data_IF_467321454149
#
_entry.id   IF_467321454149
#
_cell.length_a   1.000
_cell.length_b   1.000
_cell.length_c   1.000
_cell.angle_alpha   90.00
_cell.angle_beta   90.00
_cell.angle_gamma   90.00
#
_symmetry.space_group_name_H-M   'P 1'
#
loop_
_entity.id
_entity.type
_entity.pdbx_description
1 polymer ?
#
# COMPACT_ATOMS: atom_id res chain seq x y z
N UNK A 1 -0.85 -20.52 17.16
CA UNK A 1 0.11 -19.01 17.24
C UNK A 1 0.18 -18.69 18.44
N UNK A 2 1.34 -17.90 19.08
CA UNK A 2 1.56 -17.56 20.40
C UNK A 2 0.48 -16.77 20.77
N UNK A 3 0.26 -16.89 22.06
CA UNK A 3 -0.77 -16.05 22.93
C UNK A 3 -0.49 -14.50 22.53
N UNK A 4 -0.93 -12.98 22.92
CA UNK A 4 -0.34 -11.65 22.97
C UNK A 4 0.77 -11.71 24.26
N UNK A 5 0.29 -12.75 25.45
CA UNK A 5 0.84 -12.58 26.20
C UNK A 5 2.76 -13.38 25.92
N UNK A 6 2.43 -14.29 25.56
CA UNK A 6 3.78 -15.29 24.95
C UNK A 6 4.42 -14.42 24.07
N UNK A 7 4.29 -13.74 23.36
CA UNK A 7 4.92 -12.81 22.40
C UNK A 7 5.55 -11.53 23.25
N UNK A 8 4.62 -10.83 24.55
CA UNK A 8 5.24 -9.63 25.37
C UNK A 8 6.61 -10.42 26.05
N UNK A 9 6.30 -11.77 26.33
CA UNK A 9 7.11 -12.19 26.83
C UNK A 9 8.80 -12.79 26.43
N UNK A 10 8.71 -12.97 24.86
CA UNK A 10 9.72 -12.85 24.06
C UNK A 10 10.08 -11.56 23.85
N UNK A 11 9.55 -10.96 23.73
CA UNK A 11 10.55 -9.22 23.00
C UNK A 11 10.59 -8.64 24.68
N UNK A 12 10.40 -8.96 25.56
CA UNK A 12 10.90 -8.55 26.90
C UNK A 12 12.29 -9.76 27.41
N UNK A 13 12.27 -10.47 26.95
CA UNK A 13 14.17 -10.22 26.60
C UNK A 13 14.91 -9.78 25.26
N UNK A 14 14.30 -8.62 24.45
CA UNK A 14 15.02 -8.08 23.63
C UNK A 14 15.65 -7.11 24.29
N UNK A 15 17.16 -6.70 24.25
CA UNK A 15 18.03 -5.47 24.39
C UNK A 15 17.21 -4.02 24.41
N UNK A 16 15.67 -4.14 23.46
CA UNK A 16 15.47 -3.02 23.24
C UNK A 16 14.25 -2.38 24.35
N UNK A 17 14.07 -3.76 25.03
CA UNK A 17 12.86 -3.50 26.48
C UNK A 17 13.70 -2.82 27.55
N UNK A 18 15.14 -2.55 27.40
CA UNK A 18 15.53 -1.96 28.35
C UNK A 18 16.25 -0.62 28.16
N UNK A 19 15.94 -0.06 27.33
CA UNK A 19 16.28 1.11 26.51
C UNK A 19 15.66 2.33 27.24
N UNK A 20 15.65 3.44 27.76
CA UNK A 20 14.96 3.94 28.42
C UNK A 20 14.17 4.71 27.63
N UNK A 21 12.45 4.80 27.89
CA UNK A 21 11.96 5.81 26.83
C UNK A 21 10.87 4.93 25.76
N UNK A 22 11.78 3.53 25.74
CA UNK A 22 10.91 2.53 24.52
C UNK A 22 10.44 1.73 25.39
N UNK A 23 9.21 1.41 25.01
CA UNK A 23 7.74 0.97 25.08
C UNK A 23 7.71 -0.12 24.53
N UNK A 24 7.44 -1.04 24.07
CA UNK A 24 7.27 -2.31 23.20
C UNK A 24 5.79 -2.34 22.90
N UNK A 25 4.53 -1.75 23.61
CA UNK A 25 3.60 -1.48 23.48
C UNK A 25 3.08 -0.44 22.70
N UNK A 26 4.36 0.38 22.56
CA UNK A 26 3.99 1.57 20.89
C UNK A 26 4.88 1.19 19.65
N UNK A 27 5.34 -0.08 19.57
CA UNK A 27 5.06 -0.65 18.34
C UNK A 27 4.18 -1.43 18.05
N UNK A 28 3.77 -0.73 16.73
CA UNK A 28 2.30 -0.57 16.19
C UNK A 28 3.13 -1.56 14.71
N UNK A 29 2.14 -2.13 14.12
CA UNK A 29 2.45 -2.60 12.70
C UNK A 29 1.91 -1.35 11.50
N UNK A 30 2.46 -0.69 10.90
CA UNK A 30 2.24 0.11 10.04
C UNK A 30 1.45 -0.24 8.69
N UNK A 31 0.41 0.47 8.13
CA UNK A 31 -0.85 -0.01 7.00
C UNK A 31 -0.14 0.45 6.03
N UNK A 32 1.09 1.45 5.95
CA UNK A 32 1.63 2.80 5.06
C UNK A 32 2.27 1.75 3.90
N UNK A 33 3.18 0.91 5.05
CA UNK A 33 4.58 0.21 4.77
C UNK A 33 4.13 -1.34 4.41
N UNK A 34 3.09 -1.83 4.96
CA UNK A 34 2.47 -3.13 4.79
C UNK A 34 1.63 -2.60 3.42
N UNK A 35 0.52 -2.40 3.40
CA UNK A 35 -0.62 -2.03 2.49
C UNK A 35 -0.01 -1.33 1.40
N UNK A 36 -0.50 -0.07 1.59
CA UNK A 36 0.03 0.68 0.26
C UNK A 36 1.30 1.12 -0.58
N UNK A 37 2.62 0.97 0.24
CA UNK A 37 3.44 0.66 0.04
C UNK A 37 4.34 -0.60 -0.34
N UNK A 38 3.70 -1.61 0.05
CA UNK A 38 3.98 -2.88 -0.45
C UNK A 38 3.21 -3.82 -1.45
N UNK A 39 2.53 -4.39 -0.18
CA UNK A 39 1.22 -5.22 -1.13
C UNK A 39 -0.03 -4.73 -2.44
N UNK A 40 -0.26 -3.98 -2.06
CA UNK A 40 -1.50 -2.86 -3.10
C UNK A 40 -0.42 -2.85 -4.84
N UNK A 41 0.87 -2.10 -4.62
CA UNK A 41 2.12 -2.04 -5.72
C UNK A 41 1.72 -3.85 -6.70
N UNK A 42 2.69 -4.53 -5.77
CA UNK A 42 3.38 -5.46 -5.97
C UNK A 42 1.59 -6.13 -6.91
N UNK A 43 0.62 -5.96 -6.17
CA UNK A 43 -0.99 -6.68 -6.63
C UNK A 43 -1.17 -5.97 -7.84
N UNK A 44 -1.02 -4.97 -7.86
CA UNK A 44 -1.55 -3.80 -8.86
C UNK A 44 -0.46 -4.00 -10.29
N UNK A 45 0.59 -4.07 -10.17
CA UNK A 45 1.88 -4.61 -11.38
C UNK A 45 1.19 -5.86 -11.72
N UNK A 46 0.64 -7.31 -10.95
CA UNK A 46 0.45 -8.49 -11.46
C UNK A 46 -0.60 -8.51 -12.51
N UNK A 47 -2.02 -7.78 -11.62
CA UNK A 47 -2.98 -7.31 -12.60
C UNK A 47 -2.72 -6.74 -13.48
N UNK A 48 -2.02 -5.56 -13.80
CA UNK A 48 -1.74 -5.05 -15.36
C UNK A 48 -1.12 -5.82 -16.09
N UNK A 49 -0.34 -6.01 -15.20
CA UNK A 49 0.49 -7.61 -16.32
C UNK A 49 -0.09 -8.50 -17.09
N UNK A 50 -1.27 -8.98 -16.59
CA UNK A 50 -1.94 -10.22 -16.74
C UNK A 50 -3.63 -9.29 -17.44
N UNK A 51 -4.08 -8.65 -17.38
CA UNK A 51 -4.97 -7.40 -17.82
C UNK A 51 -4.46 -7.02 -19.16
N UNK A 52 -3.61 -6.26 -19.23
CA UNK A 52 -3.02 -6.04 -20.44
C UNK A 52 -2.52 -6.63 -21.69
N UNK A 53 -2.26 -8.16 -21.63
CA UNK A 53 -2.25 -9.34 -22.66
C UNK A 53 -3.80 -9.46 -22.73
N UNK A 54 -5.14 -9.40 -21.96
CA UNK A 54 -6.46 -10.28 -22.72
C UNK A 54 -7.09 -8.56 -22.67
N UNK A 55 -6.51 -7.30 -22.78
CA UNK A 55 -6.95 -6.49 -23.86
C UNK A 55 -8.18 -5.57 -23.51
N UNK A 56 -8.48 -5.13 -22.44
CA UNK A 56 -9.75 -3.81 -22.04
C UNK A 56 -9.36 -2.51 -22.75
N UNK A 57 -7.96 -2.12 -22.67
CA UNK A 57 -7.32 -0.90 -22.94
C UNK A 57 -6.87 -1.00 -24.81
N UNK A 58 -7.25 -0.17 -25.22
CA UNK A 58 -7.10 -0.12 -27.10
C UNK A 58 -5.15 -0.28 -27.31
N UNK A 59 -5.34 -1.01 -27.86
CA UNK A 59 -3.46 -1.03 -28.49
C UNK A 59 -3.68 -2.25 -28.84
N UNK A 60 -2.45 -2.30 -30.15
CA UNK A 60 -1.60 -3.88 -31.04
C UNK A 60 -0.86 -4.30 -30.20
N UNK A 61 -0.05 -3.77 -29.05
CA UNK A 61 0.59 -4.22 -28.10
C UNK A 61 0.62 -3.91 -26.49
N UNK A 62 1.11 -4.78 -26.21
CA UNK A 62 0.88 -4.62 -24.42
C UNK A 62 1.19 -3.32 -24.20
N UNK A 63 2.58 -2.62 -24.01
CA UNK A 63 2.43 -1.72 -24.05
C UNK A 63 1.89 -0.24 -24.30
N UNK A 64 1.27 -0.31 -25.34
CA UNK A 64 0.27 0.91 -25.93
C UNK A 64 -0.89 0.59 -24.95
N UNK A 65 -1.24 -0.47 -24.41
CA UNK A 65 -2.60 -0.90 -24.00
C UNK A 65 -2.14 -0.12 -22.29
N UNK A 66 -0.93 -0.73 -21.61
CA UNK A 66 -0.68 -0.01 -20.61
C UNK A 66 -0.57 1.66 -20.79
N UNK A 67 0.03 2.08 -21.77
CA UNK A 67 -0.14 3.59 -22.04
C UNK A 67 -1.25 3.86 -21.92
N UNK A 68 -2.13 3.11 -22.34
CA UNK A 68 -4.15 3.38 -22.59
C UNK A 68 -4.31 3.83 -20.78
N UNK A 69 -3.67 2.33 -20.51
CA UNK A 69 -3.96 2.08 -18.62
C UNK A 69 -3.87 3.17 -17.99
N UNK A 70 -2.78 3.75 -18.67
CA UNK A 70 -2.18 4.73 -17.79
C UNK A 70 -2.62 6.42 -17.64
N UNK A 71 -3.04 6.83 -18.74
CA UNK A 71 -4.05 7.51 -19.22
C UNK A 71 -5.31 7.77 -18.08
N UNK A 72 -5.79 6.68 -18.21
CA UNK A 72 -7.23 6.11 -17.43
C UNK A 72 -6.63 6.44 -16.00
N UNK A 73 -6.23 5.80 -15.17
CA UNK A 73 -5.46 6.05 -13.84
C UNK A 73 -4.97 7.05 -13.60
N UNK A 74 -4.32 8.28 -14.24
CA UNK A 74 -4.37 9.41 -14.32
C UNK A 74 -5.84 10.73 -13.94
N UNK A 75 -6.66 10.24 -15.15
CA UNK A 75 -8.01 10.77 -14.99
C UNK A 75 -8.59 10.37 -13.50
N UNK A 76 -8.41 9.18 -12.95
CA UNK A 76 -8.93 8.71 -12.13
C UNK A 76 -8.22 9.85 -10.81
N UNK A 77 -6.88 9.92 -10.67
CA UNK A 77 -6.24 10.59 -10.14
C UNK A 77 -6.96 12.01 -10.03
N UNK A 78 -7.21 12.63 -10.97
CA UNK A 78 -7.13 14.10 -11.11
C UNK A 78 -8.62 13.55 -10.78
N UNK A 79 -9.40 12.70 -10.91
CA UNK A 79 -10.78 12.88 -9.89
C UNK A 79 -11.00 13.25 -8.89
N UNK A 80 -10.10 12.76 -8.03
CA UNK A 80 -9.78 12.06 -6.41
C UNK A 80 -8.83 13.70 -5.90
N UNK A 81 -8.37 14.14 -7.02
CA UNK A 81 -7.67 15.27 -6.36
C UNK A 81 -6.60 15.08 -5.72
N UNK A 82 -5.84 13.98 -6.51
CA UNK A 82 -4.71 13.51 -6.27
C UNK A 82 -3.39 13.40 -7.47
N UNK A 83 -2.50 14.24 -7.11
CA UNK A 83 -1.33 14.46 -8.01
C UNK A 83 -0.95 13.26 -8.39
N UNK A 84 -0.93 12.92 -9.75
CA UNK A 84 0.14 11.74 -10.26
C UNK A 84 1.56 12.09 -9.98
N UNK A 85 1.76 10.90 -9.78
CA UNK A 85 3.96 11.45 -9.39
C UNK A 85 4.31 9.99 -10.15
N UNK A 86 3.39 9.48 -10.55
CA UNK A 86 3.84 7.98 -11.05
C UNK A 86 4.15 8.03 -12.39
N UNK A 87 5.65 7.41 -12.72
CA UNK A 87 5.82 7.34 -14.02
C UNK A 87 4.85 6.56 -14.75
N UNK A 88 4.56 6.91 -16.18
CA UNK A 88 3.85 5.93 -17.57
C UNK A 88 3.95 4.54 -17.05
N UNK A 89 3.10 3.80 -17.18
CA UNK A 89 2.89 2.61 -16.74
C UNK A 89 3.96 1.38 -18.08
N UNK A 90 5.39 1.07 -17.97
CA UNK A 90 6.29 0.87 -18.86
C UNK A 90 6.43 -0.86 -18.39
N UNK A 91 6.30 -1.72 -19.33
CA UNK A 91 6.37 -2.91 -19.49
C UNK A 91 7.66 -3.47 -18.53
N UNK A 92 8.87 -3.22 -19.26
CA UNK A 92 10.01 -3.56 -18.72
C UNK A 92 10.15 -3.02 -17.27
N UNK A 93 9.18 -1.80 -16.52
CA UNK A 93 9.45 -1.63 -15.19
C UNK A 93 8.74 -3.05 -14.32
N UNK A 94 7.48 -3.24 -14.70
CA UNK A 94 6.50 -3.23 -14.57
C UNK A 94 6.93 -5.12 -14.57
N UNK A 95 6.98 -5.83 -15.48
CA UNK A 95 7.36 -7.29 -15.73
C UNK A 95 8.16 -7.97 -14.71
N UNK A 96 7.13 -9.33 -14.78
CA UNK A 96 8.51 -9.92 -13.85
C UNK A 96 9.80 -10.66 -14.91
N UNK A 97 10.70 -11.16 -14.09
CA UNK A 97 11.77 -11.92 -14.77
C UNK A 97 12.04 -13.15 -14.14
N UNK A 98 11.49 -14.23 -14.95
CA UNK A 98 11.63 -15.74 -14.51
C UNK A 98 13.17 -15.94 -14.19
N UNK A 99 13.81 -15.62 -15.20
CA UNK A 99 15.53 -16.07 -15.10
C UNK A 99 15.97 -15.30 -13.64
N UNK A 100 15.94 -13.95 -13.27
CA UNK A 100 16.24 -13.18 -11.97
C UNK A 100 15.38 -13.70 -10.94
N UNK A 101 14.30 -14.41 -10.70
CA UNK A 101 13.49 -14.33 -9.80
C UNK A 101 12.89 -13.15 -9.55
N UNK A 102 12.09 -12.05 -10.22
CA UNK A 102 11.83 -10.49 -10.03
C UNK A 102 10.31 -11.26 -10.64
N UNK A 103 9.32 -10.72 -9.53
CA UNK A 103 7.88 -10.75 -9.63
C UNK A 103 7.64 -9.16 -10.51
N UNK A 104 6.52 -8.80 -11.34
CA UNK A 104 5.79 -7.67 -11.51
C UNK A 104 5.45 -7.11 -9.85
N UNK A 105 6.07 -5.55 -10.13
CA UNK A 105 6.01 -4.67 -8.97
C UNK A 105 6.31 -2.70 -9.17
N UNK A 106 5.40 -2.68 -9.00
CA UNK A 106 5.99 -1.04 -8.97
C UNK A 106 6.88 -0.78 -7.70
N UNK A 107 7.75 -0.27 -8.40
CA UNK A 107 9.04 0.55 -7.51
C UNK A 107 7.99 1.61 -6.35
N UNK A 108 8.77 1.40 -5.07
CA UNK A 108 8.32 2.34 -4.03
C UNK A 108 8.81 3.51 -4.31
N UNK A 109 9.64 3.63 -4.76
CA UNK A 109 9.66 5.59 -5.39
C UNK A 109 9.31 5.89 -6.15
N UNK A 110 8.18 4.94 -7.47
CA UNK A 110 7.08 5.44 -8.25
C UNK A 110 5.57 5.95 -8.03
N UNK A 111 5.46 5.21 -6.30
CA UNK A 111 4.31 5.32 -6.90
C UNK A 111 3.94 5.52 -4.59
N UNK A 112 3.37 6.86 -4.57
CA UNK A 112 2.97 7.50 -3.23
C UNK A 112 1.73 6.42 -2.51
N UNK A 113 1.83 6.46 -1.27
CA UNK A 113 1.10 5.71 -0.64
C UNK A 113 -0.64 6.40 -1.34
N UNK A 114 -0.70 7.53 -1.06
CA UNK A 114 -1.80 8.13 -1.96
C UNK A 114 -2.35 7.77 -2.95
N UNK A 115 -1.64 7.91 -4.03
CA UNK A 115 -1.77 7.32 -5.16
C UNK A 115 -1.73 5.48 -5.28
N UNK A 116 -1.14 5.15 -4.37
CA UNK A 116 -1.26 3.39 -4.15
C UNK A 116 -3.07 3.45 -3.90
N UNK A 117 -3.72 4.36 -2.90
CA UNK A 117 -5.35 4.09 -2.96
C UNK A 117 -5.41 4.30 -3.75
N UNK A 118 -5.71 5.16 -4.65
CA UNK A 118 -6.39 5.69 -6.07
C UNK A 118 -5.71 4.17 -6.99
N UNK A 119 -5.38 4.23 -7.19
CA UNK A 119 -4.87 2.81 -7.95
C UNK A 119 -5.59 1.25 -7.13
N UNK A 120 -6.09 0.87 -6.51
CA UNK A 120 -6.55 0.17 -5.93
C UNK A 120 -7.78 0.08 -6.25
N UNK A 121 -8.56 1.42 -5.78
CA UNK A 121 -9.80 1.81 -6.37
C UNK A 121 -10.21 1.96 -8.01
N UNK A 122 -9.00 2.23 -8.63
CA UNK A 122 -8.97 1.99 -10.16
C UNK A 122 -9.14 0.86 -10.23
N UNK A 123 -8.44 -0.01 -9.89
CA UNK A 123 -8.08 -1.41 -10.34
C UNK A 123 -9.10 -2.34 -9.66
N UNK A 124 -9.98 -2.13 -8.51
CA UNK A 124 -11.11 -2.74 -8.70
C UNK A 124 -12.29 -2.27 -9.36
N UNK A 125 -12.65 -1.19 -10.19
CA UNK A 125 -13.57 -1.39 -11.06
C UNK A 125 -13.08 -1.81 -12.37
N UNK A 126 -12.01 -1.62 -12.62
CA UNK A 126 -11.35 -2.36 -14.06
C UNK A 126 -11.80 -3.60 -13.78
N UNK A 127 -11.02 -4.61 -12.58
CA UNK A 127 -11.19 -6.17 -12.65
C UNK A 127 -13.11 -6.47 -12.75
N UNK A 128 -13.52 -5.61 -11.67
CA UNK A 128 -15.03 -5.73 -11.89
C UNK A 128 -15.77 -5.90 -12.99
N UNK A 129 -15.31 -4.59 -14.27
CA UNK A 129 -15.66 -4.99 -15.60
C UNK A 129 -15.02 -5.90 -16.21
N UNK A 130 -14.02 -6.38 -16.10
CA UNK A 130 -13.40 -7.43 -16.79
C UNK A 130 -14.03 -9.20 -16.40
N UNK A 131 -14.83 -9.08 -15.20
CA UNK A 131 -15.22 -10.18 -14.32
C UNK A 131 -16.63 -10.18 -14.76
N UNK A 132 -17.54 -8.94 -15.10
CA UNK A 132 -18.80 -8.91 -15.84
C UNK A 132 -18.34 -9.45 -17.14
N UNK A 133 -17.75 -9.02 -17.83
CA UNK A 133 -17.34 -9.18 -19.30
C UNK A 133 -17.51 -10.62 -19.63
N UNK A 134 -16.61 -11.56 -19.38
CA UNK A 134 -16.01 -13.08 -20.11
C UNK A 134 -16.59 -13.73 -18.53
N UNK A 135 -16.96 -13.53 -17.62
CA UNK A 135 -17.18 -14.15 -16.38
C UNK A 135 -16.03 -15.35 -15.91
N UNK A 136 -14.98 -14.88 -16.36
CA UNK A 136 -13.80 -16.00 -16.23
C UNK A 136 -13.70 -16.09 -14.83
N UNK A 137 -13.21 -17.19 -14.49
CA UNK A 137 -12.99 -17.25 -12.68
C UNK A 137 -11.51 -16.64 -12.59
N UNK A 138 -10.67 -16.78 -13.28
CA UNK A 138 -9.66 -15.56 -13.03
C UNK A 138 -9.67 -13.97 -13.04
N UNK A 139 -10.85 -13.55 -14.16
CA UNK A 139 -10.99 -12.54 -13.27
C UNK A 139 -12.10 -12.16 -12.02
N UNK A 140 -12.79 -13.33 -12.04
CA UNK A 140 -13.70 -12.80 -10.57
C UNK A 140 -12.67 -12.88 -9.43
N UNK A 141 -11.42 -13.43 -9.41
CA UNK A 141 -10.33 -13.03 -8.43
C UNK A 141 -9.96 -12.54 -8.43
N UNK A 142 -9.31 -11.52 -9.58
CA UNK A 142 -8.96 -10.29 -9.76
C UNK A 142 -9.74 -8.85 -9.23
N UNK A 143 -10.92 -9.43 -9.32
CA UNK A 143 -12.04 -8.30 -9.38
C UNK A 143 -12.27 -8.68 -7.68
N UNK A 144 -12.20 -9.87 -6.97
CA UNK A 144 -12.38 -10.05 -5.58
C UNK A 144 -11.36 -9.71 -4.99
N UNK A 145 -9.98 -9.74 -5.20
CA UNK A 145 -8.42 -9.13 -4.64
C UNK A 145 -8.31 -7.80 -4.41
N UNK A 146 -8.79 -7.14 -5.26
CA UNK A 146 -9.13 -5.22 -5.45
C UNK A 146 -10.25 -5.05 -4.58
N UNK A 147 -11.26 -5.69 -5.12
CA UNK A 147 -12.72 -5.51 -3.93
C UNK A 147 -11.87 -5.47 -2.05
N UNK A 148 -11.53 -6.53 -2.01
CA UNK A 148 -10.63 -6.47 -0.77
C UNK A 148 -10.11 -5.59 -0.38
N UNK A 149 -9.17 -5.45 -1.10
CA UNK A 149 -8.04 -4.11 -0.46
C UNK A 149 -8.62 -2.57 -0.41
N UNK A 150 -9.77 -2.63 -1.87
CA UNK A 150 -10.05 -1.26 -1.79
C UNK A 150 -10.94 -0.84 -0.48
N UNK A 151 -12.33 -2.19 -0.51
CA UNK A 151 -12.58 -1.95 1.02
C UNK A 151 -12.02 -1.97 2.44
N UNK A 152 -11.33 -2.66 2.33
CA UNK A 152 -10.05 -2.68 3.40
C UNK A 152 -10.00 -1.34 4.23
N UNK A 153 -9.64 -0.64 3.07
CA UNK A 153 -8.95 0.62 2.80
C UNK A 153 -10.28 1.49 3.23
N UNK A 154 -11.10 1.50 2.48
CA UNK A 154 -12.33 2.44 2.92
C UNK A 154 -13.01 2.09 4.08
N UNK A 155 -13.06 1.45 4.99
CA UNK A 155 -13.34 1.36 6.43
C UNK A 155 -12.41 1.83 7.25
N UNK A 156 -11.09 1.33 6.87
CA UNK A 156 -9.88 2.32 8.13
C UNK A 156 -9.78 3.69 7.67
N UNK A 157 -10.35 3.73 6.20
CA UNK A 157 -10.55 5.63 5.95
C UNK A 157 -12.16 6.38 6.86
N UNK A 158 -12.98 5.69 6.62
CA UNK A 158 -13.73 5.94 6.90
C UNK A 158 -14.79 5.93 8.46
N UNK A 159 -13.71 5.17 9.30
CA UNK A 159 -13.89 4.82 10.77
C UNK A 159 -13.26 5.62 11.18
N UNK A 160 -13.82 5.59 12.64
CA UNK A 160 -13.44 6.83 13.57
C UNK A 160 -11.82 6.12 14.46
N UNK A 161 -11.18 6.85 15.03
CA UNK A 161 -10.26 5.91 16.12
C UNK A 161 -10.44 4.75 16.27
N UNK A 162 -11.59 4.50 16.65
CA UNK A 162 -11.91 2.64 17.06
C UNK A 162 -12.98 2.47 16.15
N UNK A 163 -12.66 1.01 15.78
CA UNK A 163 -13.61 0.74 14.45
C UNK A 163 -14.64 -0.15 15.92
N UNK A 164 -15.96 -0.46 15.16
CA UNK A 164 -17.12 -0.92 15.58
C UNK A 164 -16.82 -2.29 15.31
N UNK A 165 -17.59 -3.26 15.84
CA UNK A 165 -18.06 -4.87 15.65
C UNK A 165 -18.55 -5.08 14.38
N UNK A 166 -19.29 -3.96 13.91
CA UNK A 166 -19.31 -4.58 12.42
C UNK A 166 -18.27 -4.21 11.83
N UNK A 167 -17.95 -2.81 11.93
CA UNK A 167 -16.50 -2.68 10.62
C UNK A 167 -15.48 -4.07 10.90
N UNK A 168 -15.41 -4.17 12.56
CA UNK A 168 -14.21 -5.09 12.75
C UNK A 168 -14.62 -6.77 11.61
N UNK A 169 -15.75 -7.08 11.73
CA UNK A 169 -16.52 -8.13 11.18
C UNK A 169 -15.97 -7.83 9.82
N UNK A 170 -16.49 -6.78 9.04
CA UNK A 170 -16.28 -6.46 7.43
C UNK A 170 -14.91 -6.63 7.26
N UNK A 171 -13.76 -5.76 8.05
CA UNK A 171 -12.81 -5.93 7.88
C UNK A 171 -12.00 -7.04 7.97
N UNK A 172 -12.20 -8.16 9.30
CA UNK A 172 -12.21 -9.39 8.34
C UNK A 172 -12.47 -10.29 7.51
N UNK A 173 -13.53 -9.99 6.96
CA UNK A 173 -14.23 -10.41 6.05
C UNK A 173 -13.37 -10.11 4.63
N UNK A 174 -13.42 -8.96 4.35
CA UNK A 174 -12.79 -8.50 3.27
C UNK A 174 -11.12 -8.66 3.21
N UNK A 175 -10.20 -8.94 4.37
CA UNK A 175 -8.90 -9.51 4.79
C UNK A 175 -8.84 -11.29 4.20
N UNK A 176 -9.78 -11.91 4.33
CA UNK A 176 -9.93 -12.93 4.55
C UNK A 176 -9.92 -13.17 2.82
N UNK A 177 -11.61 -12.37 2.17
CA UNK A 177 -11.75 -12.54 0.59
C UNK A 177 -10.23 -12.05 -0.46
N UNK A 178 -9.55 -11.27 -0.10
CA UNK A 178 -8.47 -10.43 0.07
C UNK A 178 -7.11 -11.42 -0.19
N UNK A 179 -6.98 -12.66 0.72
CA UNK A 179 -5.90 -13.74 1.01
C UNK A 179 -5.93 -14.81 0.10
N UNK A 180 -7.26 -15.16 0.31
CA UNK A 180 -7.63 -16.21 -0.50
C UNK A 180 -7.99 -15.93 -2.06
N UNK A 181 -8.16 -14.81 -2.67
CA UNK A 181 -8.07 -14.73 -4.15
C UNK A 181 -6.93 -14.29 -4.83
N UNK A 182 -5.99 -14.11 -3.49
CA UNK A 182 -4.09 -14.08 -4.10
C UNK A 182 -3.56 -15.27 -3.80
N UNK A 183 -4.09 -15.84 -3.11
CA UNK A 183 -3.39 -17.15 -3.41
C UNK A 183 -4.24 -18.17 -4.29
N UNK A 184 -4.91 -17.80 -4.80
CA UNK A 184 -6.11 -18.80 -5.88
C UNK A 184 -5.12 -18.23 -6.85
N UNK A 185 -4.72 -16.83 -7.20
CA UNK A 185 -4.26 -16.48 -8.27
C UNK A 185 -2.68 -17.10 -8.51
N UNK A 186 -1.58 -16.87 -7.17
CA UNK A 186 -0.82 -17.33 -7.25
C UNK A 186 -0.56 -19.04 -7.18
N UNK A 187 -1.52 -19.56 -6.70
CA UNK A 187 -1.44 -21.06 -7.48
C UNK A 187 -1.79 -21.36 -9.00
N UNK A 188 -2.78 -20.74 -9.43
CA UNK A 188 -2.74 -20.46 -10.60
C UNK A 188 -1.87 -20.08 -11.65
N UNK A 189 -0.93 -19.09 -11.23
CA UNK A 189 0.36 -18.65 -12.25
C UNK A 189 1.58 -19.47 -11.91
N UNK A 190 1.52 -20.18 -10.95
CA UNK A 190 2.33 -21.23 -10.65
C UNK A 190 2.37 -22.43 -11.62
N UNK A 191 0.95 -22.65 -11.37
CA UNK A 191 1.00 -24.27 -12.86
C UNK A 191 0.93 -23.74 -13.75
N UNK A 192 0.78 -22.67 -14.28
CA UNK A 192 0.97 -22.00 -15.96
C UNK A 192 2.95 -21.60 -15.38
N UNK A 193 3.04 -21.87 -14.93
CA UNK A 193 5.13 -21.76 -14.73
C UNK A 193 5.48 -20.25 -14.99
N UNK A 194 4.33 -19.00 -14.62
CA UNK A 194 4.69 -17.97 -14.09
C UNK A 194 5.05 -17.33 -12.89
N UNK A 195 5.62 -16.38 -13.18
CA UNK A 195 6.45 -15.37 -11.53
C UNK A 195 5.19 -14.52 -11.84
N UNK A 196 4.20 -14.15 -11.31
CA UNK A 196 2.61 -13.18 -11.92
C UNK A 196 2.73 -12.78 -10.32
N UNK A 197 2.02 -13.41 -9.19
CA UNK A 197 1.10 -13.09 -8.11
C UNK A 197 2.70 -13.47 -6.50
N UNK A 198 3.17 -11.82 -6.35
CA UNK A 198 4.04 -12.39 -5.30
C UNK A 198 2.95 -12.65 -3.59
N UNK A 199 3.26 -14.12 -2.94
CA UNK A 199 2.82 -14.34 -1.58
C UNK A 199 4.20 -14.00 -0.63
N UNK A 200 4.24 -12.90 0.21
CA UNK A 200 5.18 -12.38 1.17
C UNK A 200 4.47 -12.60 2.70
N UNK A 201 5.47 -12.43 3.68
CA UNK A 201 5.39 -12.08 4.79
C UNK A 201 4.36 -11.50 5.77
N UNK A 202 4.99 -9.78 4.38
CA UNK A 202 3.64 -8.87 4.70
C UNK A 202 2.41 -9.02 4.62
N UNK A 203 1.96 -10.01 3.91
CA UNK A 203 0.61 -10.57 3.93
C UNK A 203 -0.06 -10.93 5.11
N UNK A 204 1.35 -11.84 6.05
CA UNK A 204 0.47 -12.02 7.35
C UNK A 204 0.67 -10.99 8.05
N UNK A 205 1.79 -10.23 7.93
CA UNK A 205 1.23 -9.03 8.47
C UNK A 205 0.30 -8.28 8.70
N UNK A 206 -0.33 -8.01 7.68
CA UNK A 206 -1.44 -7.73 7.21
C UNK A 206 -3.07 -7.98 8.03
N UNK A 207 -2.66 -9.32 8.40
CA UNK A 207 -3.40 -10.26 8.88
C UNK A 207 -3.55 -9.49 10.24
N UNK A 208 -2.25 -9.83 11.13
CA UNK A 208 -1.76 -9.02 12.84
C UNK A 208 -2.68 -7.67 12.37
N UNK A 209 -2.65 -7.32 11.39
CA UNK A 209 -3.15 -5.36 11.50
C UNK A 209 -4.86 -5.31 11.71
N UNK A 210 -5.35 -6.09 10.54
CA UNK A 210 -6.81 -5.95 10.71
C UNK A 210 -7.38 -7.18 11.91
N UNK A 211 -6.89 -8.29 12.38
CA UNK A 211 -6.84 -9.02 13.24
C UNK A 211 -7.10 -8.83 14.77
N UNK A 212 -5.54 -8.50 14.84
CA UNK A 212 -5.22 -8.05 16.08
C UNK A 212 -5.21 -6.90 16.82
N UNK A 213 -4.57 -6.02 15.76
CA UNK A 213 -4.21 -4.53 15.96
C UNK A 213 -5.33 -3.73 15.28
N UNK A 214 -6.23 -3.79 15.18
CA UNK A 214 -7.55 -3.06 14.97
C UNK A 214 -8.79 -3.09 15.77
N UNK A 215 -8.84 -4.50 16.58
CA UNK A 215 -9.50 -4.73 17.81
C UNK A 215 -9.21 -3.40 19.14
N UNK A 216 -8.11 -3.30 19.22
CA UNK A 216 -7.36 -2.40 19.89
C UNK A 216 -7.20 -0.90 19.56
N UNK A 217 -7.59 -0.35 17.79
CA UNK A 217 -7.10 0.79 17.34
C UNK A 217 -7.55 0.67 16.48
N UNK A 218 -8.00 1.65 15.21
CA UNK A 218 -8.07 1.92 14.15
C UNK A 218 -6.54 2.10 13.51
N UNK A 219 -5.88 1.21 12.79
CA UNK A 219 -4.67 1.13 12.22
C UNK A 219 -4.11 2.15 11.42
N UNK A 220 -4.99 3.08 10.63
CA UNK A 220 -4.75 4.20 9.94
C UNK A 220 -4.23 5.41 11.20
N UNK A 221 -4.62 5.71 12.44
CA UNK A 221 -3.93 6.54 13.08
C UNK A 221 -2.84 6.34 13.91
N UNK A 222 -2.40 5.20 13.70
CA UNK A 222 -0.84 5.03 13.97
C UNK A 222 0.10 4.54 12.58
N UNK A 223 -0.71 5.03 11.51
CA UNK A 223 0.67 5.10 10.34
C UNK A 223 1.20 5.79 9.75
N UNK A 224 2.80 5.32 9.20
CA UNK A 224 3.40 6.64 9.08
C UNK A 224 3.45 7.58 7.89
N UNK A 225 1.92 8.00 7.66
CA UNK A 225 1.76 9.05 6.46
C UNK A 225 2.07 10.25 7.21
N UNK A 226 2.16 10.99 8.13
CA UNK A 226 2.41 12.25 8.29
C UNK A 226 4.38 12.35 8.36
N UNK A 227 5.05 11.14 8.71
CA UNK A 227 5.89 10.85 9.30
C UNK A 227 6.66 11.15 8.13
N UNK A 228 6.18 10.08 7.16
CA UNK A 228 6.73 9.85 5.25
C UNK A 228 6.86 11.18 4.72
N UNK A 229 5.38 12.21 4.80
CA UNK A 229 5.50 13.17 4.48
C UNK A 229 6.41 14.36 5.28
N UNK A 230 7.00 14.45 6.60
CA UNK A 230 7.99 15.07 7.43
C UNK A 230 9.11 14.70 6.57
N UNK A 231 9.29 13.55 6.20
CA UNK A 231 10.75 13.11 5.83
C UNK A 231 10.96 13.88 4.51
N UNK A 232 9.87 13.75 3.80
CA UNK A 232 10.20 14.30 2.27
C UNK A 232 9.89 15.97 2.65
N UNK A 233 9.50 16.55 3.38
CA UNK A 233 9.69 18.44 3.52
C UNK A 233 10.92 18.38 4.30
N UNK A 234 11.85 17.30 5.32
CA UNK A 234 13.06 17.58 5.55
C UNK A 234 14.03 17.56 4.68
N UNK A 235 13.68 16.52 3.64
CA UNK A 235 14.97 16.09 2.59
C UNK A 235 14.64 17.82 1.61
N UNK A 236 13.77 18.18 1.61
CA UNK A 236 13.83 19.47 0.82
C UNK A 236 14.39 21.09 1.48
N UNK A 237 14.51 20.71 2.78
CA UNK A 237 15.07 21.77 3.41
C UNK A 237 16.84 21.62 3.54
N UNK A 238 17.17 20.33 3.48
CA UNK A 238 18.40 19.45 3.53
C UNK A 238 18.91 20.23 2.33
N UNK A 239 18.28 19.87 1.41
CA UNK A 239 18.77 20.27 0.17
C UNK A 239 19.36 21.64 -0.42
N UNK A 240 18.95 22.57 0.61
CA UNK A 240 18.49 24.10 -0.04
C UNK A 240 20.03 24.34 1.32
N UNK A 241 20.83 23.36 2.17
CA UNK A 241 21.61 23.61 3.12
C UNK A 241 22.91 23.42 3.00
N UNK A 242 24.02 23.82 3.51
CA UNK A 242 25.48 23.72 2.75
C UNK A 242 25.90 22.56 4.00
N UNK A 243 26.34 21.52 3.03
CA UNK A 243 26.88 20.18 3.78
C UNK A 243 27.17 20.21 5.28
N UNK A 244 28.27 20.80 5.19
CA UNK A 244 29.23 21.15 6.64
C UNK A 244 28.31 21.72 7.98
N UNK A 245 27.56 21.79 7.67
CA UNK A 245 26.48 22.42 8.59
C UNK A 245 24.88 22.22 8.60
N UNK A 246 24.79 20.46 7.88
CA UNK A 246 23.56 20.32 7.36
C UNK A 246 22.20 20.27 8.55
N UNK A 247 22.92 19.20 9.39
CA UNK A 247 21.98 18.97 10.62
C UNK A 247 21.79 19.85 11.54
N UNK A 248 22.32 20.90 11.87
CA UNK A 248 21.77 22.08 12.66
C UNK A 248 21.36 22.94 11.99
N UNK A 249 21.57 23.49 10.71
CA UNK A 249 20.58 24.24 9.78
C UNK A 249 19.47 24.17 9.51
N UNK A 250 19.22 22.32 8.92
CA UNK A 250 17.94 21.88 8.72
C UNK A 250 17.02 22.06 10.41
N UNK A 251 17.82 21.60 11.27
CA UNK A 251 16.67 21.84 12.75
C UNK A 251 16.29 23.00 12.92
N UNK A 252 17.21 24.11 12.97
CA UNK A 252 17.49 25.71 12.83
C UNK A 252 16.38 26.60 11.63
N UNK A 253 16.19 25.75 10.61
CA UNK A 253 14.85 26.20 9.79
C UNK A 253 13.58 25.49 10.20
N UNK A 254 13.41 24.26 10.40
CA UNK A 254 12.99 23.90 10.74
C UNK A 254 12.10 24.53 12.12
N UNK A 255 12.60 24.56 13.02
CA UNK A 255 11.83 25.47 14.00
C UNK A 255 11.32 26.45 13.79
N UNK A 256 12.70 27.40 12.69
CA UNK A 256 11.70 28.73 12.67
C UNK A 256 10.38 28.47 11.73
N UNK A 257 10.67 27.73 11.28
CA UNK A 257 8.94 27.00 10.24
C UNK A 257 7.90 26.84 11.32
N UNK A 258 8.13 26.22 12.36
CA UNK A 258 7.05 25.79 13.52
C UNK A 258 7.03 26.79 13.97
N UNK A 259 8.04 27.93 14.54
CA UNK A 259 7.35 29.33 15.53
C UNK A 259 6.65 30.19 14.06
N UNK A 260 6.77 30.40 13.07
CA UNK A 260 6.04 31.05 12.52
C UNK A 260 4.73 30.70 12.14
N UNK A 261 4.31 29.53 11.92
CA UNK A 261 3.20 28.98 11.66
C UNK A 261 2.17 28.90 13.19
N UNK A 262 2.33 28.89 14.69
CA UNK A 262 1.98 29.18 15.75
C UNK A 262 1.73 30.23 15.67
N UNK A 263 2.51 31.33 15.37
CA UNK A 263 2.19 32.69 15.40
C UNK A 263 1.07 32.74 14.48
N UNK A 264 0.60 32.31 13.18
CA UNK A 264 -1.10 32.70 12.47
C UNK A 264 -2.13 31.64 12.91
N UNK A 265 -2.04 31.00 13.86
CA UNK A 265 -3.01 29.97 14.41
C UNK A 265 -4.10 31.24 15.04
N UNK A 266 -3.74 32.41 15.99
CA UNK A 266 -4.28 32.97 16.77
C UNK A 266 -5.16 34.42 15.88
N UNK A 267 -4.62 34.67 14.55
CA UNK A 267 -6.15 35.24 13.93
C UNK A 267 -7.11 34.13 13.26
#
# INVERSE_FOLDING_TARGET
MRTFPEFIALIARSPWAYVGGVSLSRIWPDLLHILDLALSPEAAASALTATAEQSPWPGQTQQLRLSAAYADFVNMCRADKVRSRAPPFQLDAIKGNKKKLKFPTFAQKHLSGAESVVLVRWLALVCAREAEKDGSEHNKLRAALFLGLGTMRKILTSAGFYLNAEELRELEYYNTMYHSALNALATEAMHHGQLLWKVRPKGHQLDHLCLDAAVLMNPIQTSAYSEEDLVGRMKRLALQCHPRRLGLTVLQRYCWYCCVRWLKTDE
#
